data_IF_987579596259
#
_entry.id   IF_987579596259
#
_cell.length_a   1.000
_cell.length_b   1.000
_cell.length_c   1.000
_cell.angle_alpha   90.00
_cell.angle_beta   90.00
_cell.angle_gamma   90.00
#
_symmetry.space_group_name_H-M   'P 1'
#
loop_
_entity.id
_entity.type
_entity.pdbx_description
1 polymer ?
#
# COMPACT_ATOMS: atom_id res chain seq x y z
N UNK A 1 12.26 13.27 -18.67
CA UNK A 1 12.55 14.06 -16.88
C UNK A 1 12.38 12.40 -16.77
N UNK A 2 11.98 11.73 -16.16
CA UNK A 2 11.21 10.22 -15.53
C UNK A 2 12.69 9.34 -15.57
N UNK A 3 13.17 8.88 -16.84
CA UNK A 3 14.15 8.09 -16.90
C UNK A 3 15.33 8.89 -15.94
N UNK A 4 15.79 10.30 -16.33
CA UNK A 4 17.09 10.81 -15.59
C UNK A 4 17.20 10.67 -13.70
N UNK A 5 15.71 10.82 -13.36
CA UNK A 5 15.72 10.48 -11.77
C UNK A 5 15.73 9.05 -11.25
N UNK A 6 15.13 7.99 -11.94
CA UNK A 6 15.65 7.21 -11.52
C UNK A 6 16.83 6.44 -11.99
N UNK A 7 17.33 7.49 -13.23
CA UNK A 7 18.74 6.70 -13.01
C UNK A 7 20.10 7.42 -12.09
N UNK A 8 19.52 8.73 -12.04
CA UNK A 8 19.86 9.38 -10.45
C UNK A 8 20.40 8.92 -9.41
N UNK A 9 19.15 7.95 -9.24
CA UNK A 9 18.98 6.94 -8.07
C UNK A 9 19.71 5.76 -7.58
N UNK A 10 20.33 5.48 -8.58
CA UNK A 10 21.02 4.23 -8.48
C UNK A 10 22.98 5.25 -8.06
N UNK A 11 23.47 3.83 -7.28
CA UNK A 11 24.38 4.28 -6.94
C UNK A 11 25.49 2.67 -6.63
N UNK A 12 26.63 3.32 -5.88
CA UNK A 12 27.55 1.73 -6.00
C UNK A 12 26.77 0.60 -5.64
N UNK A 13 26.04 0.70 -4.24
CA UNK A 13 25.22 0.30 -3.32
C UNK A 13 23.72 0.06 -3.39
N UNK A 14 22.96 1.14 -4.50
CA UNK A 14 22.11 0.60 -4.81
C UNK A 14 21.43 0.42 -6.19
N UNK A 15 21.22 -1.11 -6.30
CA UNK A 15 21.23 -1.87 -7.65
C UNK A 15 19.71 -1.62 -7.62
N UNK A 16 18.71 -1.74 -7.48
CA UNK A 16 17.50 -1.68 -7.36
C UNK A 16 17.11 -0.38 -7.04
N UNK A 17 15.74 0.30 -7.77
CA UNK A 17 14.96 1.49 -7.26
C UNK A 17 13.81 1.57 -7.48
N UNK A 18 12.99 1.50 -6.97
CA UNK A 18 11.57 1.70 -6.79
C UNK A 18 10.93 3.17 -6.45
N UNK A 19 10.15 3.24 -7.78
CA UNK A 19 9.20 4.54 -7.84
C UNK A 19 8.08 4.84 -7.35
N UNK A 20 7.53 5.44 -7.51
CA UNK A 20 5.70 5.90 -7.42
C UNK A 20 4.92 6.18 -8.80
N UNK A 21 3.36 4.99 -8.86
CA UNK A 21 3.12 5.36 -9.54
C UNK A 21 1.33 5.43 -9.71
N UNK A 22 1.16 6.68 -9.40
CA UNK A 22 0.12 7.15 -9.28
C UNK A 22 -1.36 6.72 -10.24
N UNK A 23 -2.37 7.15 -9.77
CA UNK A 23 -3.53 6.78 -11.21
C UNK A 23 -4.09 8.13 -11.39
N UNK A 24 -4.55 8.42 -12.64
CA UNK A 24 -4.84 9.63 -13.27
C UNK A 24 -6.01 9.76 -12.35
N UNK A 25 -6.64 10.81 -12.46
CA UNK A 25 -7.67 11.36 -11.22
C UNK A 25 -8.67 11.68 -12.52
N UNK A 26 -9.64 10.76 -11.79
CA UNK A 26 -11.22 10.86 -12.64
C UNK A 26 -12.79 11.00 -11.70
N UNK A 27 -13.64 11.89 -12.24
CA UNK A 27 -14.35 12.27 -10.97
C UNK A 27 -15.15 10.63 -11.17
N UNK A 28 -15.07 9.87 -10.55
CA UNK A 28 -15.69 8.88 -9.55
C UNK A 28 -15.10 8.14 -8.45
N UNK A 29 -16.61 7.88 -7.91
CA UNK A 29 -16.14 6.76 -6.65
C UNK A 29 -14.95 6.09 -7.11
N UNK A 30 -15.12 5.29 -7.91
CA UNK A 30 -13.85 3.63 -8.08
C UNK A 30 -13.04 4.29 -8.00
N UNK A 31 -12.66 5.30 -9.25
CA UNK A 31 -11.15 6.42 -8.65
C UNK A 31 -10.40 6.61 -7.31
N UNK A 32 -11.76 7.28 -6.95
CA UNK A 32 -11.04 7.72 -5.29
C UNK A 32 -10.32 6.30 -4.75
N UNK A 33 -11.17 5.66 -4.37
CA UNK A 33 -10.78 4.28 -3.68
C UNK A 33 -9.76 3.61 -4.29
N UNK A 34 -9.45 3.68 -5.88
CA UNK A 34 -8.24 3.27 -6.54
C UNK A 34 -6.91 3.93 -6.12
N UNK A 35 -7.51 5.17 -5.54
CA UNK A 35 -6.10 6.14 -5.79
C UNK A 35 -5.75 5.81 -4.01
N UNK A 36 -6.95 6.06 -3.32
CA UNK A 36 -6.65 5.84 -2.34
C UNK A 36 -5.76 4.68 -1.51
N UNK A 37 -6.05 3.31 -2.47
CA UNK A 37 -5.91 2.35 -2.02
C UNK A 37 -4.50 2.18 -2.50
N UNK A 38 -3.78 2.89 -3.79
CA UNK A 38 -2.57 2.91 -4.50
C UNK A 38 -1.78 3.91 -3.61
N UNK A 39 -2.33 4.89 -3.12
CA UNK A 39 -1.52 5.85 -1.89
C UNK A 39 -1.04 5.17 -0.93
N UNK A 40 -1.95 4.33 0.11
CA UNK A 40 -1.81 3.26 1.29
C UNK A 40 -0.77 2.24 1.04
N UNK A 41 -0.78 2.06 -0.02
CA UNK A 41 -0.05 0.96 -0.60
C UNK A 41 1.49 1.10 -0.98
N UNK A 42 1.15 2.42 -0.96
CA UNK A 42 2.67 3.46 -1.54
C UNK A 42 3.44 3.64 -0.49
N UNK A 43 2.57 4.57 1.11
CA UNK A 43 3.06 4.71 1.91
C UNK A 43 3.48 4.09 2.79
N UNK A 44 2.96 2.60 2.73
CA UNK A 44 3.36 1.27 3.17
C UNK A 44 5.05 0.95 2.36
N UNK A 45 4.99 0.28 1.41
CA UNK A 45 6.23 0.25 1.29
C UNK A 45 7.25 1.20 0.65
N UNK A 46 7.15 2.13 0.46
CA UNK A 46 8.00 3.29 0.58
C UNK A 46 8.43 3.40 2.09
N UNK A 47 7.51 3.47 3.24
CA UNK A 47 7.95 3.43 4.73
C UNK A 47 8.67 2.43 5.21
N UNK A 48 7.96 1.15 4.74
CA UNK A 48 9.34 -0.22 4.97
C UNK A 48 10.47 -0.29 4.35
N UNK A 49 10.64 0.76 3.09
CA UNK A 49 12.20 0.28 2.79
C UNK A 49 13.06 1.75 2.87
N UNK A 50 12.65 2.36 3.69
CA UNK A 50 13.76 3.64 4.36
C UNK A 50 13.86 2.51 5.47
N UNK A 51 13.10 1.33 6.29
CA UNK A 51 13.89 0.77 7.36
C UNK A 51 14.13 -0.69 7.41
N UNK A 52 14.78 -0.40 5.85
CA UNK A 52 15.38 -1.95 5.19
C UNK A 52 14.74 -3.03 4.84
N UNK A 53 13.17 -2.85 5.38
CA UNK A 53 12.12 -4.10 5.02
C UNK A 53 11.07 -3.66 3.97
N UNK A 54 11.96 -3.38 2.78
CA UNK A 54 11.09 -3.16 1.03
C UNK A 54 10.68 -4.69 0.85
N UNK A 55 9.63 -4.94 0.54
CA UNK A 55 8.72 -6.21 0.68
C UNK A 55 8.11 -6.26 -0.43
N UNK A 56 7.72 -4.75 -1.37
CA UNK A 56 7.36 -4.97 -2.96
C UNK A 56 7.66 -3.46 -3.40
N UNK A 57 7.68 -3.48 -4.85
CA UNK A 57 7.74 -2.21 -5.98
C UNK A 57 6.49 -2.78 -7.15
N UNK A 58 6.28 -1.27 -7.67
CA UNK A 58 5.32 -1.69 -8.57
C UNK A 58 6.22 -1.47 -9.97
N UNK A 59 6.20 -2.30 -10.76
CA UNK A 59 6.66 -2.62 -11.80
C UNK A 59 6.62 -1.55 -12.84
N UNK A 60 5.55 -1.09 -13.08
CA UNK A 60 5.52 0.32 -13.81
C UNK A 60 6.35 1.58 -13.58
N UNK A 61 7.10 1.27 -12.85
CA UNK A 61 8.15 2.44 -11.90
C UNK A 61 9.08 1.46 -11.14
N UNK A 62 10.06 0.87 -11.68
CA UNK A 62 10.60 0.10 -11.50
C UNK A 62 12.18 0.17 -12.11
N UNK A 63 13.49 0.30 -11.95
CA UNK A 63 14.78 0.48 -12.30
C UNK A 63 15.63 -1.00 -11.48
N UNK A 64 16.55 -1.64 -12.39
CA UNK A 64 17.40 -2.61 -11.46
C UNK A 64 18.22 -2.69 -12.85
N UNK A 65 19.59 -2.53 -12.40
CA UNK A 65 20.86 -2.96 -12.97
C UNK A 65 20.70 -4.47 -13.62
N UNK A 66 21.25 -4.76 -15.04
CA UNK A 66 21.17 -6.29 -15.44
C UNK A 66 22.23 -7.26 -14.61
N UNK A 67 23.09 -7.28 -14.09
CA UNK A 67 23.88 -7.66 -13.11
C UNK A 67 22.96 -8.16 -11.77
N UNK A 68 22.03 -7.28 -10.72
CA UNK A 68 20.98 -7.15 -10.33
C UNK A 68 20.10 -9.05 -10.81
N UNK A 69 19.63 -8.40 -11.92
CA UNK A 69 18.69 -9.36 -12.42
C UNK A 69 19.34 -10.73 -12.70
N UNK A 70 20.08 -10.65 -13.37
CA UNK A 70 20.99 -11.99 -13.55
C UNK A 70 20.97 -12.62 -12.07
N UNK A 71 21.57 -12.15 -11.02
CA UNK A 71 21.42 -12.35 -9.62
C UNK A 71 20.85 -13.35 -9.04
N UNK A 72 19.56 -12.48 -9.28
CA UNK A 72 18.00 -13.10 -8.55
C UNK A 72 17.37 -13.79 -9.97
N UNK A 73 18.27 -14.06 -10.70
CA UNK A 73 18.10 -15.37 -11.85
C UNK A 73 16.28 -14.94 -12.28
N UNK A 74 16.49 -13.24 -12.53
CA UNK A 74 15.18 -12.93 -13.25
C UNK A 74 13.91 -13.19 -12.42
N UNK A 75 12.85 -13.68 -13.40
CA UNK A 75 11.45 -14.17 -13.17
C UNK A 75 11.19 -15.37 -12.48
N UNK A 76 11.95 -16.24 -13.02
CA UNK A 76 12.02 -17.61 -13.23
C UNK A 76 11.56 -18.55 -11.73
N UNK A 77 11.76 -18.03 -10.78
CA UNK A 77 11.55 -18.08 -9.72
C UNK A 77 9.58 -17.57 -9.01
N UNK A 78 8.98 -17.28 -10.30
CA UNK A 78 7.80 -16.33 -9.84
C UNK A 78 6.72 -16.93 -11.43
N UNK A 79 7.63 -17.71 -12.07
CA UNK A 79 6.80 -17.60 -13.74
C UNK A 79 5.55 -18.65 -13.44
N UNK A 80 4.98 -19.59 -12.86
CA UNK A 80 3.91 -20.50 -11.90
C UNK A 80 2.91 -19.16 -11.24
N UNK A 81 3.31 -17.71 -11.33
CA UNK A 81 2.38 -17.03 -10.54
C UNK A 81 1.29 -16.08 -11.24
N UNK A 82 0.29 -15.71 -11.28
CA UNK A 82 -0.81 -15.20 -11.93
C UNK A 82 -0.77 -13.67 -12.18
N UNK A 83 0.19 -13.38 -11.45
CA UNK A 83 0.39 -11.84 -10.80
C UNK A 83 1.31 -11.98 -9.59
N UNK A 84 2.36 -10.16 -9.48
CA UNK A 84 3.10 -9.85 -8.70
C UNK A 84 4.30 -10.61 -8.82
N UNK A 85 5.01 -10.48 -9.67
CA UNK A 85 6.48 -10.94 -10.26
C UNK A 85 7.21 -9.89 -9.95
N UNK A 86 7.00 -8.77 -10.41
CA UNK A 86 7.60 -7.41 -9.64
C UNK A 86 7.82 -7.13 -8.48
N UNK A 87 6.71 -7.35 -7.46
CA UNK A 87 6.89 -7.60 -6.05
C UNK A 87 7.65 -8.34 -5.54
N UNK A 88 7.59 -9.67 -6.01
CA UNK A 88 8.25 -10.66 -5.43
C UNK A 88 10.18 -10.72 -5.94
N UNK A 89 10.17 -10.21 -7.15
CA UNK A 89 11.36 -9.61 -7.88
C UNK A 89 12.23 -8.98 -6.27
N UNK A 90 11.36 -7.92 -6.54
CA UNK A 90 11.61 -6.55 -5.01
C UNK A 90 11.94 -7.15 -3.77
N UNK A 91 10.97 -8.09 -3.79
CA UNK A 91 10.76 -9.20 -2.05
C UNK A 91 12.37 -9.33 -1.88
N UNK A 92 12.69 -10.84 -3.23
CA UNK A 92 14.31 -11.26 -2.95
C UNK A 92 14.87 -10.48 -2.74
N UNK A 93 15.27 -9.12 -4.10
CA UNK A 93 16.52 -8.17 -3.93
C UNK A 93 16.52 -7.62 -2.52
N UNK A 94 15.73 -7.29 -1.75
CA UNK A 94 16.39 -7.25 -0.31
C UNK A 94 16.84 -7.76 0.59
N UNK A 95 17.63 -9.07 0.40
CA UNK A 95 18.34 -9.73 0.73
C UNK A 95 19.86 -9.47 0.58
N UNK A 96 19.97 -9.34 -1.04
CA UNK A 96 20.94 -8.85 -1.77
C UNK A 96 21.60 -7.56 -2.56
N UNK A 97 20.42 -6.29 -1.98
CA UNK A 97 21.12 -4.82 -2.26
C UNK A 97 20.16 -4.16 -1.68
N UNK A 98 20.79 -2.99 -1.41
CA UNK A 98 19.81 -2.14 -1.00
C UNK A 98 19.43 -1.34 -2.00
N UNK A 99 18.15 -0.61 -1.68
CA UNK A 99 17.12 -0.56 -2.52
C UNK A 99 17.07 1.33 -2.31
N UNK A 100 17.35 1.84 -3.64
CA UNK A 100 17.05 3.10 -3.43
C UNK A 100 15.15 3.85 -3.97
N UNK A 101 15.04 4.52 -3.48
CA UNK A 101 13.66 5.01 -3.37
C UNK A 101 13.38 6.75 -3.96
N UNK A 102 12.58 6.62 -5.24
CA UNK A 102 12.30 7.54 -6.03
C UNK A 102 11.09 7.98 -6.15
N UNK A 103 11.03 9.51 -5.35
CA UNK A 103 9.94 9.51 -4.49
C UNK A 103 9.37 11.30 -5.43
N UNK A 104 10.56 11.52 -6.32
CA UNK A 104 10.64 12.95 -7.37
C UNK A 104 9.15 12.86 -8.20
N UNK A 105 7.76 14.07 -8.03
CA UNK A 105 6.80 14.37 -9.13
C UNK A 105 7.32 13.81 -10.07
N UNK A 106 8.43 14.63 -11.04
CA UNK A 106 8.27 14.26 -12.10
C UNK A 106 9.44 12.52 -12.67
N UNK A 107 9.19 12.16 -11.72
CA UNK A 107 9.30 10.72 -11.52
C UNK A 107 8.54 9.17 -11.49
N UNK A 108 7.09 10.23 -10.97
CA UNK A 108 6.01 9.49 -10.99
C UNK A 108 5.46 9.14 -12.48
N UNK A 109 4.68 7.90 -12.53
CA UNK A 109 4.55 7.13 -13.80
C UNK A 109 2.88 7.04 -14.06
N UNK A 110 1.99 7.80 -14.28
CA UNK A 110 0.23 7.61 -14.48
C UNK A 110 -0.16 6.14 -14.69
N UNK A 111 -1.21 5.72 -14.09
CA UNK A 111 -1.59 4.29 -14.71
C UNK A 111 -3.20 5.11 -14.95
N UNK A 112 -3.91 3.89 -15.74
CA UNK A 112 -5.37 4.16 -15.87
C UNK A 112 -6.05 3.43 -15.09
N UNK A 113 -6.93 4.18 -14.40
CA UNK A 113 -7.58 2.95 -13.45
C UNK A 113 -8.74 2.40 -13.73
N UNK A 114 -9.04 1.31 -12.98
CA UNK A 114 -10.68 0.70 -13.53
C UNK A 114 -11.65 1.57 -13.64
N UNK A 115 -12.57 1.25 -14.70
CA UNK A 115 -13.93 2.12 -14.53
C UNK A 115 -15.10 1.25 -13.62
N UNK A 116 -14.94 0.04 -13.50
CA UNK A 116 -15.62 -1.01 -12.56
C UNK A 116 -15.41 -1.95 -11.73
N UNK A 117 -16.17 -1.34 -10.35
CA UNK A 117 -15.76 -2.46 -9.05
C UNK A 117 -15.33 -3.64 -9.20
N UNK A 118 -16.27 -4.53 -10.02
CA UNK A 118 -15.68 -6.17 -10.15
C UNK A 118 -14.63 -6.17 -10.77
N UNK A 119 -14.31 -5.64 -12.04
CA UNK A 119 -12.84 -5.56 -12.35
C UNK A 119 -12.19 -5.41 -11.56
N UNK A 120 -11.92 -4.43 -10.70
CA UNK A 120 -10.86 -3.80 -9.56
C UNK A 120 -11.04 -5.10 -8.71
N UNK A 121 -11.99 -5.82 -7.84
CA UNK A 121 -11.90 -6.61 -7.17
C UNK A 121 -11.73 -7.61 -7.40
N UNK A 122 -11.84 -8.14 -8.79
CA UNK A 122 -11.02 -9.39 -9.32
C UNK A 122 -9.39 -9.11 -9.93
N UNK A 123 -9.01 -7.89 -9.98
CA UNK A 123 -7.40 -7.70 -9.90
C UNK A 123 -7.46 -8.12 -8.56
N UNK A 124 -8.00 -7.19 -7.33
CA UNK A 124 -7.22 -7.15 -6.13
C UNK A 124 -7.15 -8.71 -5.61
N UNK A 125 -8.29 -9.61 -6.05
CA UNK A 125 -8.05 -11.11 -5.34
C UNK A 125 -7.18 -11.93 -5.95
N UNK A 126 -6.55 -11.78 -7.68
CA UNK A 126 -5.44 -12.24 -7.74
C UNK A 126 -3.81 -11.40 -7.07
N UNK A 127 -3.91 -10.25 -6.70
CA UNK A 127 -3.02 -9.61 -5.69
C UNK A 127 -2.57 -10.00 -4.32
N UNK A 128 -4.07 -10.41 -4.10
CA UNK A 128 -3.90 -11.32 -2.59
C UNK A 128 -2.95 -12.06 -2.49
N UNK A 129 -3.33 -13.62 -3.83
CA UNK A 129 -2.55 -14.58 -3.58
C UNK A 129 -0.89 -14.25 -4.12
N UNK A 130 -0.56 -13.33 -4.35
CA UNK A 130 0.76 -12.83 -4.41
C UNK A 130 1.21 -12.59 -2.62
N UNK A 131 0.09 -11.68 -1.97
CA UNK A 131 1.10 -11.46 -0.97
C UNK A 131 1.48 -12.87 0.13
N UNK A 132 0.75 -14.03 -0.10
CA UNK A 132 1.12 -15.35 0.89
C UNK A 132 2.81 -15.41 0.71
N UNK A 133 3.15 -15.07 -0.95
CA UNK A 133 4.39 -15.55 -1.19
C UNK A 133 5.55 -14.65 -0.19
N UNK A 134 5.52 -13.50 0.27
CA UNK A 134 6.22 -12.51 0.94
C UNK A 134 6.78 -13.23 2.33
N UNK A 135 7.71 -13.10 2.13
CA UNK A 135 8.51 -13.44 3.71
C UNK A 135 8.02 -13.23 5.01
N UNK A 136 7.68 -13.83 5.75
CA UNK A 136 6.85 -13.89 7.16
C UNK A 136 6.43 -12.49 7.57
N UNK A 137 7.82 -12.33 7.96
CA UNK A 137 8.04 -10.59 8.44
C UNK A 137 7.02 -9.50 8.07
N UNK A 138 7.04 -9.67 6.37
CA UNK A 138 6.33 -8.51 6.09
C UNK A 138 5.15 -9.03 5.90
N UNK A 139 4.14 -10.20 5.94
CA UNK A 139 2.65 -10.90 5.94
C UNK A 139 2.46 -10.74 7.54
N UNK A 140 3.28 -10.71 8.85
CA UNK A 140 2.97 -10.41 10.05
C UNK A 140 2.86 -8.55 9.85
N UNK A 141 3.77 -8.12 9.19
CA UNK A 141 3.43 -6.51 9.64
C UNK A 141 2.45 -5.90 8.61
N UNK A 142 1.72 -6.23 7.63
CA UNK A 142 0.62 -5.99 7.14
C UNK A 142 -0.51 -6.68 7.55
N UNK A 143 -0.40 -7.60 8.19
CA UNK A 143 -1.41 -8.19 8.56
C UNK A 143 -1.81 -7.78 9.76
N UNK A 144 -0.61 -6.87 10.98
CA UNK A 144 -0.80 -6.54 12.16
C UNK A 144 -1.40 -5.19 11.75
N UNK A 145 -0.96 -4.29 10.41
CA UNK A 145 -1.56 -2.62 10.32
C UNK A 145 -2.67 -2.83 9.76
N UNK A 146 -3.43 -3.54 9.35
CA UNK A 146 -4.66 -3.73 8.85
C UNK A 146 -5.55 -4.67 10.15
N UNK A 147 -4.83 -5.51 10.91
CA UNK A 147 -5.61 -5.50 12.43
C UNK A 147 -5.45 -4.68 13.06
N UNK A 148 -5.12 -3.45 12.86
CA UNK A 148 -4.99 -2.36 14.22
C UNK A 148 -5.78 -1.40 13.53
N UNK A 149 -5.94 -1.51 12.00
CA UNK A 149 -7.15 -0.05 11.50
C UNK A 149 -8.21 -1.21 11.79
N UNK A 150 -8.66 -2.31 12.23
CA UNK A 150 -10.08 -2.73 12.20
C UNK A 150 -10.32 -2.62 13.87
N UNK A 151 -8.95 -2.99 14.40
CA UNK A 151 -9.61 -2.86 15.67
C UNK A 151 -10.25 -1.30 16.23
N UNK A 152 -9.12 -0.24 15.58
CA UNK A 152 -9.49 0.74 16.28
C UNK A 152 -10.75 1.11 15.62
N UNK A 153 -10.91 1.33 14.53
CA UNK A 153 -12.96 1.44 14.17
C UNK A 153 -13.49 0.35 14.99
N UNK A 154 -13.48 -0.41 14.90
CA UNK A 154 -14.45 -1.02 15.50
C UNK A 154 -14.63 -1.81 16.81
N UNK A 155 -13.27 -1.33 17.24
CA UNK A 155 -13.40 -1.67 18.97
C UNK A 155 -13.37 -0.17 19.79
N UNK A 156 -12.03 0.39 19.48
CA UNK A 156 -11.66 1.28 20.32
C UNK A 156 -13.16 3.08 20.09
N UNK A 157 -13.27 3.03 19.00
CA UNK A 157 -14.21 3.98 18.77
C UNK A 157 -15.62 3.57 19.70
N UNK A 158 -15.94 2.38 19.69
CA UNK A 158 -17.49 1.77 20.23
C UNK A 158 -17.09 1.85 21.97
N UNK A 159 -16.01 1.26 22.33
CA UNK A 159 -15.22 1.54 23.53
C UNK A 159 -15.35 2.14 24.19
N UNK A 160 -14.81 3.73 23.45
CA UNK A 160 -14.72 4.98 23.96
C UNK A 160 -15.90 5.59 24.26
N UNK A 161 -17.19 5.41 23.67
CA UNK A 161 -17.95 6.08 23.96
C UNK A 161 -19.35 4.94 24.77
N UNK A 162 -18.76 3.52 25.02
CA UNK A 162 -19.51 3.01 26.38
C UNK A 162 -18.76 3.50 27.43
N UNK A 163 -17.88 4.00 27.56
CA UNK A 163 -16.69 3.89 28.73
C UNK A 163 -17.08 5.68 29.07
N UNK A 164 -17.51 6.28 28.20
CA UNK A 164 -17.75 7.85 28.88
C UNK A 164 -19.74 8.17 29.24
N UNK A 165 -20.01 6.60 28.57
CA UNK A 165 -21.57 6.91 29.25
C UNK A 165 -21.84 6.41 30.49
N UNK A 166 -20.47 5.14 31.03
CA UNK A 166 -20.27 4.67 31.92
C UNK A 166 -20.25 5.30 32.88
N UNK A 167 -19.03 6.37 32.72
CA UNK A 167 -18.55 7.25 33.85
C UNK A 167 -19.06 8.61 33.73
N UNK A 168 -20.25 8.66 33.35
CA UNK A 168 -21.10 9.37 33.49
C UNK A 168 -20.47 11.10 32.86
N UNK A 169 -19.88 10.92 31.98
CA UNK A 169 -19.00 12.12 31.15
C UNK A 169 -17.63 12.57 32.12
N UNK A 170 -17.78 11.84 33.24
CA UNK A 170 -16.82 12.60 33.61
C UNK A 170 -15.20 13.06 33.61
N UNK A 171 -14.85 12.12 32.55
CA UNK A 171 -13.69 11.93 31.76
C UNK A 171 -14.26 11.80 30.22
N UNK A 172 -13.71 12.71 29.16
CA UNK A 172 -13.85 13.18 28.12
C UNK A 172 -13.05 12.45 27.31
N UNK A 173 -13.56 10.57 27.36
CA UNK A 173 -12.55 9.96 26.21
C UNK A 173 -12.86 10.12 24.68
N UNK A 174 -14.06 10.21 24.39
CA UNK A 174 -13.61 10.60 22.87
C UNK A 174 -13.06 11.90 22.77
N UNK A 175 -13.54 12.77 23.34
CA UNK A 175 -12.31 14.26 22.97
C UNK A 175 -10.94 14.03 22.98
N UNK A 176 -10.83 13.00 23.42
CA UNK A 176 -9.30 12.73 23.64
C UNK A 176 -9.04 11.79 22.32
N UNK A 177 -9.50 11.06 21.57
CA UNK A 177 -9.40 10.17 20.82
C UNK A 177 -9.65 10.99 19.41
N UNK A 178 -10.70 12.25 19.26
CA UNK A 178 -10.75 13.12 18.20
C UNK A 178 -9.57 13.62 17.93
N UNK A 179 -8.69 14.27 19.59
CA UNK A 179 -7.45 14.75 18.99
C UNK A 179 -6.70 14.02 18.75
N UNK A 180 -6.73 12.53 19.05
CA UNK A 180 -5.37 11.94 18.01
C UNK A 180 -6.01 12.04 17.25
N UNK A 181 -6.92 11.80 16.20
CA UNK A 181 -7.46 11.30 15.20
C UNK A 181 -7.10 13.45 14.46
N UNK A 182 -7.42 14.01 15.01
CA UNK A 182 -7.10 15.39 14.53
C UNK A 182 -5.65 15.95 13.94
N UNK A 183 -4.61 15.29 15.42
CA UNK A 183 -3.18 15.28 14.99
C UNK A 183 -2.67 14.17 13.66
N UNK A 184 -3.40 12.91 13.74
CA UNK A 184 -2.97 12.31 12.69
C UNK A 184 -3.47 13.00 11.31
N UNK A 185 -4.52 13.54 11.33
CA UNK A 185 -5.35 14.19 10.35
C UNK A 185 -4.18 15.34 9.56
N UNK A 186 -3.72 16.27 10.41
CA UNK A 186 -2.73 16.96 10.23
C UNK A 186 -1.58 16.35 9.83
N UNK A 187 -0.61 15.59 10.32
CA UNK A 187 0.36 15.02 10.14
C UNK A 187 0.51 14.03 8.18
N UNK A 188 -0.74 13.67 8.06
CA UNK A 188 -1.40 13.05 7.02
C UNK A 188 -0.77 13.50 5.99
N UNK A 189 -1.45 15.23 5.89
CA UNK A 189 -1.42 16.01 5.13
C UNK A 189 -0.21 16.27 4.15
N UNK A 190 1.03 16.55 4.53
CA UNK A 190 2.70 16.35 3.95
C UNK A 190 2.63 15.10 3.22
N UNK A 191 2.31 14.05 3.79
CA UNK A 191 2.36 12.82 3.52
C UNK A 191 1.51 12.39 1.54
N UNK A 192 0.05 13.30 2.03
CA UNK A 192 -0.81 13.01 0.49
C UNK A 192 -0.43 14.41 -0.21
N UNK A 193 0.73 14.95 0.38
CA UNK A 193 0.59 16.12 -0.53
C UNK A 193 2.49 15.93 -1.26
N UNK A 194 2.77 14.77 -0.78
CA UNK A 194 4.55 14.38 -1.20
C UNK A 194 3.97 12.98 -2.43
N UNK A 195 2.88 12.43 -2.36
CA UNK A 195 2.04 11.51 -3.10
C UNK A 195 1.15 11.96 -4.34
N UNK A 196 1.24 13.10 -4.65
CA UNK A 196 0.77 13.70 -5.37
C UNK A 196 -1.02 13.82 -5.51
N UNK A 197 -1.41 13.49 -3.98
CA UNK A 197 -2.62 12.96 -3.77
C UNK A 197 -3.82 13.87 -2.63
N UNK A 198 -2.75 15.02 -2.15
CA UNK A 198 -3.59 16.11 -1.11
C UNK A 198 -5.13 16.09 -1.35
N UNK A 199 -5.66 15.90 -2.27
CA UNK A 199 -7.09 15.95 -2.63
C UNK A 199 -7.94 14.43 -1.97
N UNK A 200 -7.31 13.72 -1.57
CA UNK A 200 -8.28 12.59 -1.11
C UNK A 200 -7.75 12.82 0.41
N UNK A 201 -7.03 13.64 0.89
CA UNK A 201 -6.77 13.79 2.45
C UNK A 201 -8.01 14.48 3.32
N UNK A 202 -8.59 15.44 2.95
CA UNK A 202 -10.01 15.94 3.62
C UNK A 202 -11.08 14.39 3.74
N UNK A 203 -11.01 13.64 2.69
CA UNK A 203 -11.89 12.30 3.07
C UNK A 203 -11.36 11.31 3.34
N UNK A 204 -9.99 11.04 3.71
CA UNK A 204 -9.26 10.50 4.22
C UNK A 204 -9.61 9.36 5.21
N UNK A 205 -10.50 9.51 6.08
CA UNK A 205 -11.15 8.47 7.59
C UNK A 205 -12.21 8.19 6.40
N UNK A 206 -12.86 8.73 5.86
CA UNK A 206 -13.96 7.96 5.03
C UNK A 206 -13.23 7.04 4.30
N UNK A 207 -12.58 7.35 3.49
CA UNK A 207 -11.81 6.18 2.23
C UNK A 207 -11.23 5.29 3.31
N UNK A 208 -10.51 5.46 4.33
CA UNK A 208 -9.66 4.37 5.02
C UNK A 208 -11.10 3.38 5.71
N UNK A 209 -12.37 3.64 6.29
CA UNK A 209 -13.05 2.61 6.56
C UNK A 209 -13.71 2.08 5.16
N UNK A 210 -13.87 2.50 4.38
CA UNK A 210 -14.44 1.61 2.75
C UNK A 210 -13.51 0.66 2.35
N UNK A 211 -12.53 1.45 2.60
CA UNK A 211 -11.34 0.58 2.23
C UNK A 211 -11.22 -0.60 3.33
N UNK A 212 -11.40 -0.43 4.60
CA UNK A 212 -11.30 -1.78 5.21
C UNK A 212 -12.54 -2.63 4.92
N UNK A 213 -13.85 -2.49 4.82
CA UNK A 213 -14.90 -2.90 4.72
C UNK A 213 -14.39 -3.81 3.42
N UNK A 214 -13.92 -2.79 2.14
CA UNK A 214 -13.74 -3.75 0.93
C UNK A 214 -12.95 -4.42 1.10
N UNK A 215 -11.40 -4.16 1.36
CA UNK A 215 -10.30 -5.22 1.79
C UNK A 215 -11.11 -6.48 2.74
N UNK A 216 -11.70 -6.32 3.53
CA UNK A 216 -13.09 -7.31 4.45
C UNK A 216 -13.65 -8.49 3.59
N UNK A 217 -14.34 -7.75 2.19
CA UNK A 217 -15.23 -8.52 1.50
C UNK A 217 -14.32 -9.42 0.49
N UNK A 218 -13.07 -8.70 0.15
CA UNK A 218 -12.08 -8.98 -0.91
C UNK A 218 -11.41 -10.60 -0.43
N UNK A 219 -10.77 -10.37 1.02
CA UNK A 219 -10.24 -11.70 1.63
C UNK A 219 -11.51 -12.39 1.92
N UNK A 220 -12.64 -12.24 2.30
CA UNK A 220 -13.81 -13.46 2.38
C UNK A 220 -13.79 -14.24 1.43
N UNK A 221 -14.25 -13.19 0.04
CA UNK A 221 -14.00 -13.70 -0.91
C UNK A 221 -13.23 -14.50 -1.48
N UNK A 222 -11.73 -14.56 -1.25
CA UNK A 222 -10.64 -15.24 -1.63
C UNK A 222 -10.87 -16.11 -0.77
N UNK A 223 -10.94 -16.76 0.15
CA UNK A 223 -11.17 -18.08 1.24
C UNK A 223 -12.33 -18.73 0.23
N UNK A 224 -13.20 -18.36 0.02
CA UNK A 224 -14.29 -19.29 -0.73
C UNK A 224 -14.18 -19.28 -2.34
N UNK A 225 -13.14 -18.92 -2.55
CA UNK A 225 -12.82 -18.67 -4.44
C UNK A 225 -11.95 -20.18 -4.43
N UNK A 226 -12.19 -21.11 -5.17
CA UNK A 226 -11.94 -22.61 -5.39
C UNK A 226 -10.79 -21.79 -6.46
N UNK A 227 -9.31 -22.32 -5.90
CA UNK A 227 -8.27 -22.05 -6.56
C UNK A 227 -8.51 -22.04 -8.28
N UNK A 228 -8.67 -21.35 -9.16
CA UNK A 228 -8.74 -21.65 -10.57
C UNK A 228 -7.64 -22.28 -10.51
N UNK A 229 -7.47 -23.71 -11.16
CA UNK A 229 -6.34 -24.53 -11.97
C UNK A 229 -6.38 -23.98 -13.28
N UNK A 230 -4.95 -23.48 -13.73
CA UNK A 230 -3.95 -23.17 -14.86
C UNK A 230 -3.47 -24.36 -14.84
#
# INVERSE_FOLDING_TARGET
>A
MWLNHLQNSFSTHHQLVIGFSPYQKQVSYINSIIRFETLQTAINYFGFSQLGMTYMGVGRNLAYTKSLYKKLKGFTSHNNLLSGDDDLLVNQATKTSHIALCLHPDSFVESQPKTNIKSWISQKIRHITTATYYKLKHQFWLGLQYLSKVLFWFLVIPLTLYLEIQNNYKFNFLGFVLLLLLIKFAFNYKIYKKFASWDLWVWSYFWELNLICLQFYIFTRNLFSTKSNW
#
